data_IF_271807308500
#
_entry.id   IF_271807308500
#
_cell.length_a   1.000
_cell.length_b   1.000
_cell.length_c   1.000
_cell.angle_alpha   90.00
_cell.angle_beta   90.00
_cell.angle_gamma   90.00
#
_symmetry.space_group_name_H-M   'P 1'
#
loop_
_entity.id
_entity.type
_entity.pdbx_description
1 polymer ?
#
# COMPACT_ATOMS: atom_id res chain seq x y z
N UNK A 1 24.95 -24.53 -6.36
CA UNK A 1 23.95 -24.13 -7.08
C UNK A 1 22.94 -24.29 -6.62
N UNK A 2 22.05 -23.30 -6.08
CA UNK A 2 20.81 -22.92 -5.27
C UNK A 2 19.54 -23.09 -6.66
N UNK A 3 18.87 -24.25 -6.05
CA UNK A 3 17.96 -24.90 -7.11
C UNK A 3 16.55 -23.94 -6.21
N UNK A 4 16.01 -23.27 -7.06
CA UNK A 4 14.54 -22.57 -6.57
C UNK A 4 13.77 -23.57 -6.86
N UNK A 5 12.21 -23.44 -5.43
CA UNK A 5 11.45 -23.72 -5.04
C UNK A 5 10.52 -23.23 -6.28
N UNK A 6 10.28 -24.12 -7.11
CA UNK A 6 9.39 -24.19 -8.02
C UNK A 6 8.28 -25.59 -8.08
N UNK A 7 7.14 -25.17 -7.42
CA UNK A 7 6.31 -26.62 -7.52
C UNK A 7 6.64 -27.91 -6.59
N UNK A 8 7.28 -27.41 -5.59
CA UNK A 8 7.57 -28.58 -4.58
C UNK A 8 6.82 -28.39 -3.41
N UNK A 9 5.75 -29.46 -3.36
CA UNK A 9 5.19 -29.43 -1.92
C UNK A 9 5.91 -29.00 -0.55
N UNK A 10 5.83 -27.54 -0.16
CA UNK A 10 6.66 -26.69 0.68
C UNK A 10 5.70 -26.74 2.20
N UNK A 11 6.46 -27.38 3.07
CA UNK A 11 5.85 -27.89 4.55
C UNK A 11 5.32 -26.70 5.06
N UNK A 12 3.80 -26.99 5.36
CA UNK A 12 3.57 -25.69 5.97
C UNK A 12 4.03 -25.80 7.44
N UNK A 13 4.50 -24.29 7.74
CA UNK A 13 5.23 -24.32 9.02
C UNK A 13 5.19 -22.64 9.58
N UNK A 14 4.03 -22.53 10.03
CA UNK A 14 3.80 -21.23 10.15
C UNK A 14 4.85 -20.22 11.19
N UNK A 15 6.21 -20.87 11.77
CA UNK A 15 7.28 -19.73 12.42
C UNK A 15 8.78 -20.02 11.21
N UNK A 16 8.54 -20.62 10.04
CA UNK A 16 9.53 -20.23 9.08
C UNK A 16 8.99 -19.92 7.35
N UNK A 17 9.29 -19.48 6.98
CA UNK A 17 9.00 -19.00 5.38
C UNK A 17 10.40 -19.58 5.10
N UNK A 18 9.97 -21.01 4.09
CA UNK A 18 11.09 -21.71 3.41
C UNK A 18 11.45 -20.81 1.90
N UNK A 19 13.14 -20.38 1.93
CA UNK A 19 13.06 -19.57 0.64
C UNK A 19 13.97 -20.32 -0.51
N UNK A 20 14.73 -21.99 0.16
CA UNK A 20 15.10 -22.47 -1.07
C UNK A 20 15.76 -23.89 -0.27
N UNK A 21 16.46 -24.82 -1.20
CA UNK A 21 17.04 -25.91 -0.77
C UNK A 21 18.62 -25.89 -0.65
N UNK A 22 19.27 -26.25 0.14
CA UNK A 22 20.98 -26.83 -0.24
C UNK A 22 20.94 -27.60 -0.87
N UNK A 23 22.22 -27.77 -1.75
CA UNK A 23 22.64 -28.90 -3.09
C UNK A 23 24.19 -28.35 -2.65
N UNK A 24 24.41 -29.32 -1.35
CA UNK A 24 25.81 -29.68 -0.39
C UNK A 24 25.55 -31.01 -0.02
N UNK A 25 26.99 -31.49 -1.09
CA UNK A 25 26.97 -33.02 -0.78
C UNK A 25 26.13 -33.98 -1.08
N UNK A 26 25.04 -33.97 -1.60
CA UNK A 26 23.87 -34.89 -2.67
C UNK A 26 22.73 -34.46 -0.86
N UNK A 27 23.01 -33.79 -0.08
CA UNK A 27 22.44 -33.06 0.69
C UNK A 27 20.86 -31.94 0.80
N UNK A 28 19.98 -32.37 0.19
CA UNK A 28 18.58 -31.10 0.18
C UNK A 28 18.25 -30.88 0.98
N UNK A 29 18.01 -30.02 1.99
CA UNK A 29 18.38 -29.18 3.00
C UNK A 29 17.34 -28.37 2.65
N UNK A 30 15.92 -27.88 3.27
CA UNK A 30 15.17 -26.98 3.15
C UNK A 30 15.65 -25.33 3.83
N UNK A 31 15.85 -24.71 3.71
CA UNK A 31 16.52 -23.59 4.93
C UNK A 31 15.14 -22.13 4.60
N UNK A 32 15.01 -21.74 5.15
CA UNK A 32 14.10 -20.31 5.56
C UNK A 32 14.72 -19.56 6.40
N UNK A 33 14.14 -18.56 6.41
CA UNK A 33 13.24 -17.09 7.81
C UNK A 33 12.61 -17.27 8.55
N UNK A 34 13.06 -17.40 9.69
CA UNK A 34 12.05 -17.73 11.15
C UNK A 34 10.85 -16.50 10.99
N UNK A 35 9.90 -16.58 11.48
CA UNK A 35 8.85 -15.66 11.59
C UNK A 35 9.37 -14.57 12.35
N UNK A 36 9.63 -14.66 13.35
CA UNK A 36 10.30 -13.86 14.05
C UNK A 36 11.66 -12.95 13.47
N UNK A 37 12.65 -13.05 12.26
CA UNK A 37 13.51 -12.31 12.15
C UNK A 37 12.97 -11.92 10.79
N UNK A 38 11.51 -12.16 10.19
CA UNK A 38 10.84 -11.54 9.91
C UNK A 38 10.61 -9.94 9.20
N UNK A 39 10.55 -9.46 10.67
CA UNK A 39 10.60 -8.12 11.00
C UNK A 39 11.37 -7.17 10.36
N UNK A 40 12.53 -7.86 9.49
CA UNK A 40 13.72 -7.02 9.56
C UNK A 40 13.13 -7.15 7.67
N UNK A 41 13.52 -5.76 6.93
CA UNK A 41 13.90 -5.52 5.64
C UNK A 41 14.71 -6.37 5.08
N UNK A 42 13.94 -6.75 3.39
CA UNK A 42 14.82 -8.11 2.70
C UNK A 42 14.86 -7.03 1.13
N UNK A 43 15.83 -6.98 0.75
CA UNK A 43 16.51 -6.58 -0.67
C UNK A 43 16.73 -7.68 -1.26
N UNK A 44 15.90 -7.45 -2.37
CA UNK A 44 16.46 -8.50 -3.34
C UNK A 44 17.35 -8.69 -4.77
N UNK A 45 18.60 -8.61 -5.03
CA UNK A 45 19.15 -8.24 -5.93
C UNK A 45 19.26 -9.55 -6.73
N UNK A 46 19.41 -9.21 -8.31
CA UNK A 46 19.65 -10.10 -9.64
C UNK A 46 19.40 -9.56 -10.70
N UNK A 47 19.80 -10.23 -11.54
CA UNK A 47 19.83 -9.54 -13.03
C UNK A 47 17.95 -10.18 -13.77
N UNK A 48 17.36 -9.86 -14.62
CA UNK A 48 16.45 -10.00 -15.15
C UNK A 48 15.90 -11.81 -15.49
N UNK A 49 15.01 -12.71 -15.34
CA UNK A 49 15.26 -13.84 -15.72
C UNK A 49 16.16 -14.68 -14.40
N UNK A 50 16.25 -14.12 -13.23
CA UNK A 50 17.29 -15.18 -12.21
C UNK A 50 16.25 -15.70 -11.18
N UNK A 51 15.24 -15.44 -11.31
CA UNK A 51 13.82 -15.90 -10.05
C UNK A 51 13.77 -15.42 -8.67
N UNK A 52 14.04 -13.25 -9.23
CA UNK A 52 13.32 -12.76 -7.97
C UNK A 52 12.07 -12.86 -7.84
N UNK A 53 10.95 -12.61 -8.39
CA UNK A 53 9.97 -12.66 -8.90
C UNK A 53 9.38 -13.88 -8.03
N UNK A 54 9.64 -15.07 -8.80
CA UNK A 54 9.76 -16.65 -8.01
C UNK A 54 9.51 -16.86 -6.43
N UNK A 55 10.30 -16.25 -6.42
CA UNK A 55 11.55 -16.10 -4.86
C UNK A 55 10.19 -14.95 -4.18
N UNK A 56 10.16 -14.39 -4.34
CA UNK A 56 8.88 -13.27 -4.01
C UNK A 56 7.15 -13.96 -3.54
N UNK A 57 7.14 -14.75 -4.70
CA UNK A 57 5.93 -15.77 -5.29
C UNK A 57 5.93 -16.73 -4.01
N UNK A 58 6.73 -17.62 -3.90
CA UNK A 58 7.06 -18.40 -2.94
C UNK A 58 6.83 -18.04 -1.69
N UNK A 59 7.53 -16.95 -1.47
CA UNK A 59 7.44 -16.56 0.10
C UNK A 59 5.90 -15.65 0.01
N UNK A 60 5.00 -15.31 -0.57
CA UNK A 60 3.85 -14.67 -0.17
C UNK A 60 2.98 -15.53 -0.36
N UNK A 61 3.12 -16.70 -1.31
CA UNK A 61 1.81 -18.06 -0.84
C UNK A 61 1.98 -18.54 0.16
N UNK A 62 2.96 -19.29 1.08
CA UNK A 62 3.86 -19.71 1.88
C UNK A 62 2.69 -19.02 3.19
N UNK A 63 2.52 -17.33 3.12
CA UNK A 63 2.14 -16.53 3.89
C UNK A 63 0.84 -16.42 4.04
N UNK A 64 0.32 -16.22 2.96
CA UNK A 64 -1.39 -16.88 2.66
C UNK A 64 -1.42 -17.80 2.99
N UNK A 65 -1.42 -18.83 2.55
CA UNK A 65 -1.27 -20.65 3.48
C UNK A 65 -0.97 -20.38 5.02
N UNK A 66 -0.23 -20.16 5.68
CA UNK A 66 -0.01 -20.02 6.91
C UNK A 66 -1.07 -18.94 7.53
N UNK A 67 -2.13 -18.80 7.01
CA UNK A 67 -3.18 -17.30 7.70
C UNK A 67 -2.69 -15.75 7.72
N UNK A 68 -1.24 -15.64 7.23
CA UNK A 68 -0.57 -14.41 7.47
C UNK A 68 -1.54 -13.36 6.84
N UNK A 69 -1.51 -11.81 6.85
CA UNK A 69 -1.77 -10.62 6.27
C UNK A 69 -0.50 -10.40 5.48
N UNK A 70 -1.07 -10.35 3.96
CA UNK A 70 0.00 -9.88 3.02
C UNK A 70 -0.81 -8.66 2.34
N UNK A 71 0.21 -7.34 1.88
CA UNK A 71 0.03 -6.23 0.57
C UNK A 71 1.55 -6.84 -0.52
N UNK A 72 0.93 -6.98 -1.05
CA UNK A 72 1.37 -6.76 -2.60
C UNK A 72 1.36 -5.54 -3.32
N UNK A 73 2.33 -4.84 -3.50
CA UNK A 73 2.70 -3.90 -4.39
C UNK A 73 3.46 -4.35 -5.60
N UNK A 74 2.74 -4.23 -6.86
CA UNK A 74 3.56 -4.99 -8.25
C UNK A 74 3.05 -4.11 -9.54
N UNK A 75 4.25 -2.78 -10.34
CA UNK A 75 3.62 -2.53 -11.00
C UNK A 75 3.48 -2.67 -12.25
N UNK A 76 3.69 -4.28 -12.06
CA UNK A 76 3.51 -4.54 -13.85
C UNK A 76 2.24 -5.62 -13.85
N UNK A 77 2.20 -6.33 -12.52
CA UNK A 77 0.87 -7.00 -12.19
C UNK A 77 1.26 -8.20 -12.77
N UNK A 78 2.05 -8.59 -13.24
CA UNK A 78 2.25 -10.48 -13.76
C UNK A 78 2.43 -11.41 -12.55
N UNK A 79 3.43 -10.64 -10.88
CA UNK A 79 3.45 -11.35 -9.50
C UNK A 79 2.02 -11.52 -9.24
N UNK A 80 1.03 -10.33 -9.40
CA UNK A 80 0.15 -10.35 -8.48
C UNK A 80 -1.20 -11.00 -9.23
N UNK A 81 -1.08 -11.45 -10.44
CA UNK A 81 -1.89 -12.30 -11.42
C UNK A 81 -1.63 -13.66 -11.04
N UNK A 82 -0.26 -14.22 -10.69
CA UNK A 82 0.27 -15.37 -10.53
C UNK A 82 -0.29 -15.79 -8.66
N UNK A 83 -0.12 -14.85 -8.28
CA UNK A 83 -0.21 -15.11 -6.31
C UNK A 83 -1.95 -15.00 -6.69
N UNK A 84 -3.02 -14.52 -7.22
CA UNK A 84 -3.95 -14.65 -7.00
C UNK A 84 -4.72 -15.99 -7.60
N UNK A 85 -3.91 -16.78 -8.25
CA UNK A 85 -4.22 -18.35 -8.99
C UNK A 85 -3.53 -18.94 -8.09
N UNK A 86 -3.44 -18.52 -6.85
CA UNK A 86 -2.51 -19.88 -5.89
C UNK A 86 -3.27 -19.22 -4.40
N UNK A 87 -4.14 -18.55 -4.22
CA UNK A 87 -5.12 -18.17 -2.87
C UNK A 87 -5.80 -19.56 -2.85
N UNK A 88 -5.77 -19.77 -1.98
CA UNK A 88 -6.70 -21.10 -0.69
C UNK A 88 -8.07 -20.65 -0.91
N UNK A 89 -9.20 -21.00 -1.57
CA UNK A 89 -10.59 -21.03 -1.51
C UNK A 89 -11.31 -19.95 0.12
N UNK A 90 -10.65 -20.89 0.65
CA UNK A 90 -11.23 -20.57 1.91
C UNK A 90 -10.58 -18.99 2.14
N UNK A 91 -9.74 -18.41 1.35
CA UNK A 91 -9.12 -16.79 1.89
C UNK A 91 -9.57 -15.99 0.86
N UNK A 92 -10.53 -16.71 -0.52
CA UNK A 92 -11.08 -16.10 -1.58
C UNK A 92 -11.24 -14.04 -1.40
N UNK A 93 -12.16 -14.57 0.16
CA UNK A 93 -13.20 -13.32 1.00
C UNK A 93 -12.33 -12.92 1.41
N UNK A 94 -11.33 -12.98 2.00
CA UNK A 94 -10.26 -11.78 2.45
C UNK A 94 -9.34 -10.92 1.68
N UNK A 95 -9.60 -11.38 0.29
CA UNK A 95 -8.52 -10.50 -1.06
C UNK A 95 -9.04 -9.36 -1.34
N UNK A 96 -8.45 -8.14 -1.27
CA UNK A 96 -8.48 -6.93 -2.21
C UNK A 96 -7.59 -6.47 -3.54
N UNK A 97 -8.26 -6.87 -4.30
CA UNK A 97 -7.52 -6.69 -5.77
C UNK A 97 -7.87 -5.44 -6.21
N UNK A 98 -6.78 -4.58 -6.07
CA UNK A 98 -6.52 -3.09 -6.42
C UNK A 98 -5.88 -3.03 -7.82
N UNK A 99 -6.47 -3.21 -8.89
CA UNK A 99 -5.75 -2.82 -10.15
C UNK A 99 -6.46 -1.60 -10.99
N UNK A 100 -5.88 -0.54 -10.97
CA UNK A 100 -6.16 0.75 -11.37
C UNK A 100 -6.16 1.36 -12.89
N UNK A 101 -5.78 0.21 -13.74
CA UNK A 101 -6.53 0.18 -14.81
C UNK A 101 -7.75 -1.16 -15.51
N UNK A 102 -8.00 -1.35 -14.34
CA UNK A 102 -9.11 -2.28 -14.77
C UNK A 102 -10.21 -1.34 -15.11
N UNK A 103 -11.04 -1.02 -16.46
CA UNK A 103 -11.90 0.11 -16.63
C UNK A 103 -13.43 -0.94 -16.11
N UNK A 104 -13.29 -2.17 -16.08
CA UNK A 104 -14.39 -2.87 -15.76
C UNK A 104 -14.90 -3.03 -14.64
N UNK A 105 -13.92 -3.07 -13.77
CA UNK A 105 -14.06 -3.38 -12.23
C UNK A 105 -13.16 -2.39 -11.54
N UNK A 106 -13.07 -1.11 -11.55
CA UNK A 106 -12.71 -0.19 -10.58
C UNK A 106 -13.09 -0.04 -9.26
N UNK A 107 -12.61 0.02 -8.70
CA UNK A 107 -12.48 -0.14 -7.36
C UNK A 107 -11.90 1.62 -6.67
N UNK A 108 -13.20 2.27 -6.40
CA UNK A 108 -13.26 3.50 -5.57
C UNK A 108 -12.14 3.80 -4.57
N UNK A 109 -11.35 3.99 -4.55
CA UNK A 109 -10.05 4.50 -3.13
C UNK A 109 -9.85 5.94 -2.89
N UNK A 110 -10.68 6.52 -1.56
CA UNK A 110 -11.04 7.70 -1.24
C UNK A 110 -9.64 7.81 0.07
N UNK A 111 -8.61 8.08 -0.86
CA UNK A 111 -7.21 8.67 0.36
C UNK A 111 -7.76 9.74 1.81
N UNK A 112 -9.10 10.07 1.46
CA UNK A 112 -9.44 11.22 2.61
C UNK A 112 -10.57 10.62 3.77
N UNK A 113 -10.63 8.91 3.40
CA UNK A 113 -11.38 8.37 4.24
C UNK A 113 -10.80 7.89 5.09
N UNK A 114 -10.38 8.34 6.63
CA UNK A 114 -9.85 7.89 7.99
C UNK A 114 -10.80 7.30 8.52
N UNK A 115 -10.76 6.34 9.15
CA UNK A 115 -11.55 5.62 10.24
C UNK A 115 -11.31 6.05 11.78
N UNK A 116 -10.14 6.50 12.10
CA UNK A 116 -9.59 7.23 13.31
C UNK A 116 -9.25 8.87 13.13
N UNK A 117 -9.62 9.72 13.85
CA UNK A 117 -9.50 10.87 13.37
C UNK A 117 -7.77 11.07 13.93
N UNK A 118 -6.86 10.22 14.98
CA UNK A 118 -6.09 10.51 14.90
C UNK A 118 -5.22 10.48 14.15
N UNK A 119 -5.48 9.81 13.14
CA UNK A 119 -4.28 9.73 11.94
C UNK A 119 -4.47 10.47 10.53
N UNK A 120 -5.30 11.73 10.81
CA UNK A 120 -5.91 13.28 10.16
C UNK A 120 -4.29 13.33 9.56
N UNK A 121 -3.29 13.96 10.58
CA UNK A 121 -2.01 14.66 10.24
C UNK A 121 -1.25 13.80 9.20
N UNK A 122 -1.36 12.40 9.68
CA UNK A 122 -0.86 11.65 9.26
C UNK A 122 -0.72 10.97 7.79
N UNK A 123 -2.09 11.18 7.54
CA UNK A 123 -2.65 10.76 6.03
C UNK A 123 -2.57 12.49 5.30
N UNK A 124 -2.67 13.28 6.12
CA UNK A 124 -2.06 15.01 5.29
C UNK A 124 -0.64 15.19 5.00
N UNK A 125 0.31 14.32 5.63
CA UNK A 125 1.38 14.61 5.60
C UNK A 125 1.78 13.55 4.82
N UNK A 126 1.71 12.35 4.66
CA UNK A 126 1.36 11.23 3.32
C UNK A 126 1.29 11.69 1.92
N UNK A 127 0.22 12.54 1.80
CA UNK A 127 -0.52 13.33 0.85
C UNK A 127 0.35 14.89 0.06
N UNK A 128 0.93 14.97 1.30
CA UNK A 128 2.04 15.92 0.65
C UNK A 128 3.15 15.72 0.57
N UNK A 129 3.69 14.63 1.23
CA UNK A 129 5.34 14.29 0.40
C UNK A 129 5.09 13.40 -0.85
N UNK A 130 3.97 12.87 -1.25
CA UNK A 130 3.48 12.47 -2.57
C UNK A 130 3.22 13.59 -3.60
N UNK A 131 2.48 14.88 -3.05
CA UNK A 131 2.73 16.17 -3.94
C UNK A 131 3.82 16.98 -4.41
N UNK A 132 4.57 16.82 -3.50
CA UNK A 132 6.01 17.35 -3.31
C UNK A 132 6.92 16.74 -4.66
N UNK A 133 6.76 15.60 -4.30
CA UNK A 133 7.34 14.52 -5.18
C UNK A 133 7.12 14.48 -6.71
N UNK A 134 5.43 14.64 -6.78
CA UNK A 134 5.05 14.76 -8.15
C UNK A 134 5.40 16.12 -8.83
N UNK A 135 5.29 16.97 -8.36
CA UNK A 135 5.72 18.10 -8.56
C UNK A 135 7.05 19.40 -8.21
N UNK A 136 7.84 18.84 -7.73
CA UNK A 136 8.77 18.94 -7.79
C UNK A 136 9.14 20.25 -7.83
N UNK A 137 9.31 20.37 -9.43
CA UNK A 137 10.04 21.71 -9.94
C UNK A 137 9.02 22.99 -10.45
N UNK A 138 7.54 22.96 -9.59
CA UNK A 138 6.56 23.80 -9.08
C UNK A 138 5.97 23.51 -8.03
N UNK A 139 6.75 23.34 -7.15
CA UNK A 139 6.62 23.27 -5.63
C UNK A 139 6.93 24.76 -5.06
N UNK A 140 6.25 25.06 -4.07
CA UNK A 140 6.31 26.02 -3.43
C UNK A 140 5.81 26.67 -2.09
N UNK A 141 6.21 27.28 -0.63
CA UNK A 141 5.79 27.39 0.31
C UNK A 141 4.44 27.76 0.24
N UNK A 142 3.66 28.59 -0.74
CA UNK A 142 2.79 28.93 -0.88
C UNK A 142 1.61 27.95 -0.99
N UNK A 143 2.02 27.58 -2.19
CA UNK A 143 1.32 25.57 -2.70
C UNK A 143 1.35 24.86 -1.59
N UNK A 144 2.09 24.95 -0.79
CA UNK A 144 2.33 23.77 0.49
C UNK A 144 1.04 24.26 1.47
N UNK A 145 1.51 25.76 1.77
CA UNK A 145 0.49 25.94 3.06
C UNK A 145 -1.29 26.01 2.52
N UNK A 146 -1.32 26.46 0.96
CA UNK A 146 -2.59 26.53 1.05
C UNK A 146 -3.40 24.82 0.42
N UNK A 147 -2.23 24.15 0.00
CA UNK A 147 -2.86 22.43 0.13
C UNK A 147 -2.84 21.63 1.51
N UNK A 148 -1.89 22.23 2.45
CA UNK A 148 -2.01 21.49 3.46
C UNK A 148 -3.09 21.56 4.40
N UNK A 149 -3.63 23.14 4.34
CA UNK A 149 -4.32 23.35 5.24
C UNK A 149 -6.26 22.98 4.08
N UNK A 150 -5.86 22.96 2.89
CA UNK A 150 -7.64 22.23 2.11
C UNK A 150 -7.51 20.93 2.64
N UNK A 151 -6.19 19.80 2.49
CA UNK A 151 -6.53 18.69 3.02
C UNK A 151 -6.89 18.46 4.27
N UNK A 152 -6.39 19.22 5.50
CA UNK A 152 -6.69 19.30 6.70
C UNK A 152 -8.19 19.16 7.11
N UNK A 153 -8.99 20.51 6.01
CA UNK A 153 -10.35 20.80 6.39
C UNK A 153 -11.21 19.98 5.68
N UNK A 154 -10.59 18.93 4.62
CA UNK A 154 -11.83 18.22 3.82
C UNK A 154 -11.51 16.69 5.19
N UNK A 155 -10.16 16.69 5.39
CA UNK A 155 -10.26 15.48 6.37
C UNK A 155 -11.28 15.58 7.69
N UNK A 156 -11.71 16.39 7.65
CA UNK A 156 -12.70 16.92 9.19
C UNK A 156 -14.16 16.75 8.41
N UNK A 157 -14.25 16.58 7.40
CA UNK A 157 -15.62 16.65 6.60
C UNK A 157 -15.67 15.39 5.89
N UNK A 158 -17.01 14.43 6.51
CA UNK A 158 -17.11 13.01 5.96
C UNK A 158 -17.57 13.41 4.77
N UNK A 159 -17.17 12.05 3.88
CA UNK A 159 -17.54 12.28 2.81
C UNK A 159 -16.45 13.12 1.58
N UNK A 160 -16.13 13.75 2.15
CA UNK A 160 -15.31 14.41 1.00
C UNK A 160 -13.78 13.46 0.14
N UNK A 161 -13.41 13.97 -0.97
CA UNK A 161 -12.67 13.31 -1.75
C UNK A 161 -11.47 14.67 -1.86
N UNK A 162 -10.03 14.38 -2.80
CA UNK A 162 -9.14 15.01 -3.20
C UNK A 162 -10.05 16.10 -4.14
N UNK A 163 -10.98 15.95 -4.47
CA UNK A 163 -11.87 16.84 -5.81
C UNK A 163 -12.05 17.93 -4.62
N UNK A 164 -12.48 17.67 -3.84
CA UNK A 164 -12.86 18.86 -3.18
C UNK A 164 -11.85 20.01 -2.66
N UNK A 165 -10.57 19.60 -2.80
CA UNK A 165 -9.14 20.20 -2.96
C UNK A 165 -9.70 21.75 -4.32
N UNK A 166 -10.09 21.53 -5.35
CA UNK A 166 -10.35 22.70 -5.88
C UNK A 166 -11.48 23.27 -5.63
N UNK A 167 -12.75 22.58 -5.18
CA UNK A 167 -14.10 23.20 -5.02
C UNK A 167 -13.43 24.32 -3.71
N UNK A 168 -13.18 24.09 -2.84
CA UNK A 168 -12.93 24.37 -1.48
C UNK A 168 -12.37 26.26 -2.01
N UNK A 169 -11.25 25.80 -3.31
CA UNK A 169 -10.86 27.05 -3.53
C UNK A 169 -11.26 27.74 -3.71
N UNK A 170 -12.71 27.52 -5.03
CA UNK A 170 -13.40 28.29 -6.00
C UNK A 170 -14.66 28.61 -5.80
N UNK A 171 -15.05 27.72 -5.30
CA UNK A 171 -16.99 27.57 -4.40
C UNK A 171 -16.66 27.68 -3.25
N UNK A 172 -17.67 28.84 -2.99
CA UNK A 172 -17.82 30.19 -2.17
C UNK A 172 -18.92 29.20 -0.79
N UNK A 173 -19.90 28.23 -1.64
CA UNK A 173 -20.75 27.87 -0.76
C UNK A 173 -20.45 26.26 -0.05
N UNK A 174 -19.87 25.44 -1.33
CA UNK A 174 -19.01 24.23 -0.51
C UNK A 174 -17.40 24.92 0.42
N UNK A 175 -17.29 25.89 0.32
CA UNK A 175 -16.25 26.40 1.33
C UNK A 175 -16.95 26.40 2.95
N UNK A 176 -18.20 26.80 2.82
CA UNK A 176 -18.86 27.74 3.86
C UNK A 176 -19.35 25.77 4.81
N UNK A 177 -19.86 24.75 3.58
CA UNK A 177 -20.21 23.95 4.38
C UNK A 177 -18.96 23.27 5.16
N UNK A 178 -17.63 23.41 4.22
CA UNK A 178 -16.52 22.92 5.35
C UNK A 178 -16.25 23.17 6.34
N UNK A 179 -16.13 24.67 6.30
CA UNK A 179 -15.89 25.64 7.18
C UNK A 179 -16.65 25.28 8.64
N UNK A 180 -18.11 25.12 8.51
CA UNK A 180 -18.80 24.89 9.29
C UNK A 180 -18.49 23.52 10.15
N UNK A 181 -17.70 22.06 9.66
CA UNK A 181 -17.42 21.09 10.24
C UNK A 181 -16.08 20.84 10.56
N UNK A 182 -15.10 22.13 10.49
CA UNK A 182 -13.85 22.54 10.78
C UNK A 182 -13.63 22.07 12.52
N UNK A 183 -12.98 21.47 13.39
CA UNK A 183 -12.78 21.26 14.41
C UNK A 183 -11.26 22.04 14.90
N UNK A 184 -10.52 21.91 13.74
CA UNK A 184 -8.96 22.38 14.66
C UNK A 184 -9.34 24.27 13.71
N UNK A 185 -9.03 25.15 14.85
CA UNK A 185 -8.91 26.82 14.91
C UNK A 185 -8.37 26.76 13.99
N UNK A 186 -7.32 26.73 14.13
CA UNK A 186 -5.75 27.36 13.02
C UNK A 186 -6.47 27.47 11.91
N UNK A 187 -6.97 26.09 11.25
CA UNK A 187 -7.08 25.61 10.04
C UNK A 187 -8.14 26.31 9.94
N UNK A 188 -9.30 26.61 10.67
CA UNK A 188 -10.43 27.83 10.66
C UNK A 188 -10.56 29.11 10.26
N UNK A 189 -9.36 29.47 10.71
CA UNK A 189 -8.79 30.54 11.23
C UNK A 189 -8.36 30.74 9.60
N UNK A 190 -7.41 30.54 9.15
CA UNK A 190 -6.80 30.13 7.61
C UNK A 190 -8.14 30.56 6.30
N UNK A 191 -9.28 29.87 6.73
CA UNK A 191 -10.15 29.65 5.62
C UNK A 191 -11.11 30.96 5.84
N UNK A 192 -11.13 31.59 6.81
CA UNK A 192 -12.34 32.93 7.24
C UNK A 192 -11.55 34.12 6.75
N UNK A 193 -10.43 33.77 6.98
CA UNK A 193 -9.98 35.09 6.36
C UNK A 193 -8.94 34.74 5.22
#
# INVERSE_FOLDING_TARGET
>A
MIQYIVYMEIPTNPEITYIAKTNFRGKDQLFGIKRKDRRQHMYVLGKSGTGKSVLLQNMIIQNIRNGEGVCVVDPHGELVEEILRSIPEERVSDVIYFNPADTEYHIGFNVLEIKDPKYKHLVASGLMGIFTKIWANAWSARMEYILNNAILALLDTPGTTLLGIQRILVDKDYRQKIIGNLKDPVVKTFWIH
#
